data_IF_524696459305
#
_entry.id   IF_524696459305
#
_cell.length_a   1.000
_cell.length_b   1.000
_cell.length_c   1.000
_cell.angle_alpha   90.00
_cell.angle_beta   90.00
_cell.angle_gamma   90.00
#
_symmetry.space_group_name_H-M   'P 1'
#
loop_
_entity.id
_entity.type
_entity.pdbx_description
1 polymer ?
#
# COMPACT_ATOMS: atom_id res chain seq x y z
N UNK A 1 -3.11 -16.75 -11.73
CA UNK A 1 -2.40 -18.38 -12.23
C UNK A 1 -2.82 -19.54 -11.44
N UNK A 2 -3.34 -19.50 -10.13
CA UNK A 2 -3.87 -21.18 -9.02
C UNK A 2 -5.30 -21.10 -9.42
N UNK A 3 -5.77 -19.94 -10.25
CA UNK A 3 -7.62 -19.85 -9.91
C UNK A 3 -7.88 -19.55 -11.52
N UNK A 4 -8.19 -20.89 -12.12
CA UNK A 4 -8.66 -20.71 -13.61
C UNK A 4 -10.36 -20.20 -13.44
N UNK A 5 -10.44 -18.64 -12.83
CA UNK A 5 -10.92 -17.56 -13.06
C UNK A 5 -10.78 -17.04 -14.36
N UNK A 6 -12.38 -16.97 -15.29
CA UNK A 6 -12.12 -16.44 -16.43
C UNK A 6 -12.55 -14.91 -16.54
N UNK A 7 -11.07 -14.29 -16.54
CA UNK A 7 -10.91 -12.62 -17.08
C UNK A 7 -12.08 -11.96 -17.98
N UNK A 8 -12.58 -10.99 -17.53
CA UNK A 8 -13.59 -9.97 -18.34
C UNK A 8 -12.77 -9.07 -18.88
N UNK A 9 -13.30 -8.68 -20.58
CA UNK A 9 -12.53 -7.70 -21.05
C UNK A 9 -12.70 -6.40 -20.45
N UNK A 10 -13.24 -6.43 -19.30
CA UNK A 10 -14.04 -5.00 -18.61
C UNK A 10 -12.81 -4.73 -17.35
N UNK A 11 -12.06 -6.20 -16.96
CA UNK A 11 -10.87 -5.96 -15.91
C UNK A 11 -9.54 -5.54 -16.89
N UNK A 12 -9.60 -5.90 -18.46
CA UNK A 12 -8.21 -4.94 -18.69
C UNK A 12 -8.67 -3.42 -19.54
N UNK A 13 -9.79 -3.13 -19.37
CA UNK A 13 -10.00 -1.56 -19.49
C UNK A 13 -9.64 -1.15 -17.69
N UNK A 14 -10.03 -1.85 -17.24
CA UNK A 14 -9.87 -1.49 -15.85
C UNK A 14 -8.18 -1.25 -15.50
N UNK A 15 -7.39 -2.24 -15.96
CA UNK A 15 -5.89 -2.15 -15.65
C UNK A 15 -5.68 -0.78 -16.40
N UNK A 16 -5.89 -0.70 -17.92
CA UNK A 16 -5.40 0.22 -18.08
C UNK A 16 -5.68 1.73 -17.96
N UNK A 17 -6.85 1.69 -17.52
CA UNK A 17 -7.42 3.01 -16.82
C UNK A 17 -6.58 3.40 -15.34
N UNK A 18 -6.41 2.22 -14.47
CA UNK A 18 -5.68 2.88 -13.49
C UNK A 18 -4.41 2.61 -14.10
N UNK A 19 -3.58 2.24 -14.85
CA UNK A 19 -1.95 2.56 -15.14
C UNK A 19 -1.96 4.51 -15.85
N UNK A 20 -3.16 3.97 -16.47
CA UNK A 20 -3.04 5.53 -17.41
C UNK A 20 -3.53 7.13 -16.15
N UNK A 21 -3.94 6.53 -15.21
CA UNK A 21 -4.04 7.49 -13.86
C UNK A 21 -3.14 7.86 -13.68
N UNK A 22 -2.24 6.52 -12.77
CA UNK A 22 -1.20 7.34 -12.35
C UNK A 22 -0.34 7.30 -13.04
N UNK A 23 0.34 6.60 -14.34
CA UNK A 23 1.28 7.83 -14.99
C UNK A 23 0.93 9.36 -14.85
N UNK A 24 -0.66 9.81 -15.10
CA UNK A 24 -1.09 11.11 -15.39
C UNK A 24 -0.25 11.79 -13.72
N UNK A 25 -0.99 10.94 -12.61
CA UNK A 25 -0.21 11.41 -11.02
C UNK A 25 0.70 11.49 -11.16
N UNK A 26 1.88 10.55 -11.65
CA UNK A 26 3.21 10.55 -11.34
C UNK A 26 4.05 11.83 -12.94
N UNK A 27 3.38 11.82 -12.77
CA UNK A 27 3.56 13.26 -14.31
C UNK A 27 4.69 12.69 -14.78
N UNK A 28 4.68 11.66 -15.43
CA UNK A 28 5.48 10.92 -16.00
C UNK A 28 6.79 11.41 -16.91
N UNK A 29 6.15 12.61 -17.28
CA UNK A 29 6.60 13.57 -18.72
C UNK A 29 7.59 14.52 -18.04
N UNK A 30 7.41 14.99 -16.73
CA UNK A 30 8.11 15.79 -15.78
C UNK A 30 9.42 15.36 -15.55
N UNK A 31 9.93 14.48 -15.36
CA UNK A 31 10.88 13.66 -15.04
C UNK A 31 11.43 12.09 -15.24
N UNK A 32 11.06 11.40 -16.40
CA UNK A 32 10.78 9.88 -16.13
C UNK A 32 12.72 9.68 -16.72
N UNK A 33 13.24 9.11 -15.48
CA UNK A 33 14.17 8.17 -15.47
C UNK A 33 14.23 7.05 -15.49
N UNK A 34 13.52 6.31 -16.54
CA UNK A 34 13.68 4.59 -16.63
C UNK A 34 14.79 4.01 -16.24
N UNK A 35 15.19 3.58 -15.26
CA UNK A 35 16.00 2.92 -14.61
C UNK A 35 15.64 1.41 -14.82
N UNK A 36 16.31 -0.01 -15.45
CA UNK A 36 16.08 -1.12 -15.42
C UNK A 36 15.85 -1.69 -14.39
N UNK A 37 17.00 -1.39 -13.18
CA UNK A 37 17.08 -1.77 -12.03
C UNK A 37 15.56 -1.51 -11.02
N UNK A 38 15.05 -0.29 -11.00
CA UNK A 38 14.14 0.36 -10.14
C UNK A 38 12.47 -0.47 -11.27
N UNK A 39 12.60 -0.86 -12.31
CA UNK A 39 12.03 -1.57 -12.80
C UNK A 39 11.40 -2.69 -12.40
N UNK A 40 12.74 -3.37 -12.35
CA UNK A 40 12.67 -4.81 -11.77
C UNK A 40 12.49 -4.87 -10.33
N UNK A 41 12.29 -4.62 -9.73
CA UNK A 41 12.49 -3.98 -8.85
C UNK A 41 11.04 -3.81 -8.47
N UNK A 42 10.40 -3.26 -8.98
CA UNK A 42 8.70 -3.15 -9.19
C UNK A 42 8.08 -3.67 -9.04
N UNK A 43 8.82 -4.92 -10.48
CA UNK A 43 7.58 -6.27 -10.79
C UNK A 43 8.15 -7.06 -9.35
N UNK A 44 9.24 -7.01 -9.05
CA UNK A 44 9.45 -8.05 -8.27
C UNK A 44 8.27 -7.48 -6.88
N UNK A 45 8.44 -6.45 -6.30
CA UNK A 45 7.48 -6.33 -5.04
C UNK A 45 6.07 -6.08 -5.80
N UNK A 46 5.70 -5.95 -6.72
CA UNK A 46 4.60 -6.64 -7.29
C UNK A 46 3.80 -7.92 -6.74
N UNK A 47 5.13 -8.89 -7.66
CA UNK A 47 5.02 -10.48 -7.17
C UNK A 47 4.93 -10.95 -6.19
N UNK A 48 5.91 -9.85 -5.15
CA UNK A 48 5.80 -10.19 -3.40
C UNK A 48 4.56 -9.77 -2.38
N UNK A 49 3.62 -8.60 -3.27
CA UNK A 49 2.98 -8.32 -2.46
C UNK A 49 1.75 -9.30 -2.95
N UNK A 50 1.38 -9.69 -4.20
CA UNK A 50 0.37 -10.71 -4.50
C UNK A 50 0.28 -11.68 -3.83
N UNK A 51 1.90 -11.99 -3.47
CA UNK A 51 1.98 -13.37 -2.75
C UNK A 51 1.65 -13.27 -1.21
N UNK A 52 1.99 -12.08 -1.15
CA UNK A 52 1.42 -11.69 0.06
C UNK A 52 -0.29 -11.92 0.56
N UNK A 53 -0.93 -11.17 -0.04
CA UNK A 53 -2.24 -11.44 -0.39
C UNK A 53 -2.99 -12.62 -0.37
N UNK A 54 -2.31 -13.50 -1.09
CA UNK A 54 -2.47 -14.81 -1.76
C UNK A 54 -2.49 -15.63 -0.45
N UNK A 55 -1.33 -15.54 0.17
CA UNK A 55 -0.89 -16.91 1.33
C UNK A 55 -1.44 -15.88 2.75
N UNK A 56 -1.49 -14.18 2.51
CA UNK A 56 -2.42 -13.98 3.95
C UNK A 56 -3.99 -14.65 4.21
N UNK A 57 -4.58 -14.03 2.99
CA UNK A 57 -5.86 -15.09 2.62
C UNK A 57 -5.82 -16.65 3.27
N UNK A 58 -5.15 -17.06 2.68
CA UNK A 58 -5.23 -18.90 2.73
C UNK A 58 -4.55 -19.23 4.42
N UNK A 59 -3.41 -18.37 4.56
CA UNK A 59 -2.86 -18.55 6.24
C UNK A 59 -4.06 -18.17 7.18
N UNK A 60 -5.05 -16.87 7.12
CA UNK A 60 -5.97 -16.63 8.01
C UNK A 60 -7.05 -17.99 7.78
N UNK A 61 -7.16 -19.11 7.05
CA UNK A 61 -8.05 -20.21 7.46
C UNK A 61 -7.51 -20.60 8.57
N UNK A 62 -6.18 -20.96 8.82
CA UNK A 62 -5.34 -21.90 9.43
C UNK A 62 -5.07 -20.77 10.63
N UNK A 63 -4.60 -19.72 10.80
CA UNK A 63 -4.12 -19.38 11.93
C UNK A 63 -5.29 -17.76 12.05
N UNK A 64 -4.36 -17.17 13.14
CA UNK A 64 -5.56 -16.28 13.82
C UNK A 64 -4.24 -14.69 12.96
N UNK A 65 -5.17 -13.78 13.11
CA UNK A 65 -4.47 -12.19 12.19
C UNK A 65 -2.85 -12.19 13.57
N UNK A 66 -3.09 -12.24 14.71
CA UNK A 66 -1.94 -11.64 15.42
C UNK A 66 -1.12 -12.70 15.41
N UNK A 67 -0.93 -14.01 15.06
CA UNK A 67 -0.04 -15.30 14.74
C UNK A 67 0.47 -15.08 13.39
N UNK A 68 -0.07 -14.77 12.24
CA UNK A 68 0.18 -14.65 11.49
C UNK A 68 0.90 -13.28 10.97
N UNK A 69 0.82 -12.30 11.86
CA UNK A 69 1.56 -11.16 11.69
C UNK A 69 2.40 -10.88 12.53
N UNK A 70 2.78 -11.99 13.45
CA UNK A 70 3.77 -12.36 14.37
C UNK A 70 4.99 -12.93 13.30
N UNK A 71 4.42 -14.30 13.13
CA UNK A 71 5.28 -14.70 12.19
C UNK A 71 6.06 -13.60 10.37
N UNK A 72 4.99 -13.69 10.12
CA UNK A 72 5.34 -11.91 8.92
C UNK A 72 6.99 -11.11 9.63
N UNK A 73 6.15 -10.34 10.51
CA UNK A 73 7.23 -9.78 11.51
C UNK A 73 8.30 -10.56 11.49
N UNK A 74 8.88 -11.54 12.01
CA UNK A 74 9.99 -12.35 12.89
C UNK A 74 10.80 -13.05 11.65
N UNK A 75 10.25 -13.03 10.41
CA UNK A 75 11.09 -13.40 9.41
C UNK A 75 11.41 -12.69 8.37
N UNK A 76 10.64 -11.25 8.45
CA UNK A 76 11.23 -9.97 8.19
C UNK A 76 12.09 -9.27 8.72
N UNK A 77 12.39 -9.87 10.23
CA UNK A 77 13.29 -8.95 11.28
C UNK A 77 14.67 -9.89 10.79
N UNK A 78 14.05 -10.93 10.68
CA UNK A 78 15.80 -12.26 10.33
C UNK A 78 16.51 -11.90 9.12
N UNK A 79 15.28 -11.65 8.09
CA UNK A 79 16.13 -11.22 6.81
C UNK A 79 16.59 -10.16 6.94
N UNK A 80 16.18 -8.91 7.38
CA UNK A 80 16.43 -7.71 7.16
C UNK A 80 17.84 -7.56 8.53
N UNK A 81 17.56 -8.40 9.26
CA UNK A 81 19.07 -8.29 9.98
C UNK A 81 20.42 -9.10 9.66
N UNK A 82 20.40 -9.71 8.45
CA UNK A 82 21.20 -9.89 7.64
C UNK A 82 21.56 -9.05 6.55
N UNK A 83 20.47 -8.61 6.03
CA UNK A 83 20.96 -7.30 4.69
C UNK A 83 21.12 -6.39 5.32
N UNK A 84 20.85 -5.64 6.51
CA UNK A 84 20.86 -4.36 7.49
C UNK A 84 21.32 -4.12 8.58
N UNK A 85 22.59 -4.64 8.75
CA UNK A 85 22.91 -4.99 10.54
C UNK A 85 22.70 -4.05 11.31
N UNK A 86 22.54 -4.15 12.78
CA UNK A 86 21.62 -3.31 13.67
C UNK A 86 22.74 -2.39 13.68
N UNK A 87 24.38 -3.17 13.72
CA UNK A 87 25.72 -2.60 14.29
C UNK A 87 25.83 -1.18 13.29
N UNK A 88 25.19 -1.43 12.05
CA UNK A 88 25.39 -0.41 10.84
C UNK A 88 24.32 1.04 10.75
N UNK A 89 23.65 0.56 11.90
CA UNK A 89 22.84 1.81 12.60
C UNK A 89 23.41 2.91 13.14
N UNK A 90 22.77 4.44 12.39
CA UNK A 90 23.26 5.35 12.85
C UNK A 90 22.72 5.85 14.34
N UNK A 91 23.13 5.26 15.05
CA UNK A 91 22.47 5.21 16.51
C UNK A 91 22.50 6.80 17.06
N UNK A 92 23.68 7.30 16.97
CA UNK A 92 23.41 8.82 17.87
C UNK A 92 22.36 10.12 17.03
N UNK A 93 21.78 9.60 15.50
CA UNK A 93 20.74 10.14 15.15
C UNK A 93 19.08 10.11 15.99
N UNK A 94 19.26 8.99 16.93
CA UNK A 94 18.25 8.75 17.58
C UNK A 94 17.52 10.07 18.88
N UNK A 95 18.64 10.49 19.20
CA UNK A 95 18.75 11.65 20.49
C UNK A 95 18.20 13.00 19.31
N UNK A 96 18.33 13.20 18.27
CA UNK A 96 18.57 15.04 17.66
C UNK A 96 17.08 14.49 17.19
N UNK A 97 16.60 16.01 17.33
CA UNK A 97 15.63 16.55 17.56
C UNK A 97 14.70 16.84 16.11
N UNK A 98 14.58 16.69 14.95
CA UNK A 98 13.56 17.08 14.07
C UNK A 98 12.61 18.78 14.38
N UNK A 99 13.12 19.25 13.07
CA UNK A 99 12.25 20.27 13.23
C UNK A 99 10.86 20.42 13.39
N UNK A 100 10.00 21.05 14.23
CA UNK A 100 8.35 21.01 14.58
C UNK A 100 7.70 20.81 13.43
N UNK A 101 6.79 19.66 13.37
CA UNK A 101 6.00 19.43 12.27
C UNK A 101 4.63 20.45 12.07
N UNK A 102 4.62 21.53 13.23
CA UNK A 102 3.63 22.08 13.24
C UNK A 102 4.30 23.20 13.82
N UNK A 103 3.90 24.62 13.17
CA UNK A 103 4.73 26.05 14.01
C UNK A 103 3.98 26.39 15.37
N UNK A 104 5.29 26.41 16.24
CA UNK A 104 4.83 26.64 17.97
C UNK A 104 4.63 25.25 18.27
N UNK A 105 5.14 24.11 18.15
CA UNK A 105 5.17 22.79 18.86
C UNK A 105 7.14 22.73 18.94
N UNK A 106 6.99 21.89 19.94
CA UNK A 106 8.37 21.71 19.94
C UNK A 106 9.24 20.14 19.28
N UNK A 107 10.22 20.23 18.75
CA UNK A 107 10.84 19.58 18.17
C UNK A 107 10.82 17.90 18.67
N UNK A 108 10.35 16.91 17.78
CA UNK A 108 10.47 15.71 18.30
C UNK A 108 11.75 15.22 18.24
N UNK A 109 11.97 13.91 18.91
CA UNK A 109 13.25 13.43 18.90
C UNK A 109 12.84 12.51 18.06
N UNK A 110 14.05 11.59 17.26
CA UNK A 110 13.86 11.12 15.94
C UNK A 110 13.18 9.58 16.66
N UNK A 111 14.07 9.41 17.46
CA UNK A 111 13.16 7.83 18.29
C UNK A 111 11.88 7.39 18.45
N UNK A 112 11.39 9.12 18.88
CA UNK A 112 9.64 9.31 19.02
C UNK A 112 8.93 8.44 17.62
N UNK A 113 9.70 9.19 16.35
CA UNK A 113 9.09 9.06 15.26
C UNK A 113 9.19 7.69 14.62
N UNK A 114 10.29 7.18 14.93
CA UNK A 114 10.30 5.64 14.92
C UNK A 114 9.23 5.04 15.16
N UNK A 115 9.32 4.69 16.41
CA UNK A 115 8.24 4.18 17.81
C UNK A 115 6.64 4.42 17.18
N UNK A 116 6.53 5.54 16.59
CA UNK A 116 5.31 6.28 16.13
C UNK A 116 5.01 5.05 14.91
N UNK A 117 5.94 5.10 13.89
CA UNK A 117 6.23 4.68 12.72
C UNK A 117 5.85 2.99 12.92
N UNK A 118 6.39 2.81 13.58
CA UNK A 118 6.66 0.90 14.44
C UNK A 118 5.61 0.57 15.05
N UNK A 119 4.60 1.46 15.37
CA UNK A 119 3.44 0.61 16.13
C UNK A 119 2.29 1.15 15.62
N UNK A 120 2.21 2.58 14.90
CA UNK A 120 1.15 2.88 13.60
C UNK A 120 1.05 3.02 12.36
N UNK A 121 2.40 3.26 12.15
CA UNK A 121 2.63 2.90 10.72
C UNK A 121 2.84 1.50 10.19
N UNK A 122 3.32 0.85 10.62
CA UNK A 122 3.21 -0.94 10.87
C UNK A 122 2.36 -1.46 11.39
N UNK A 123 2.37 -1.80 12.87
CA UNK A 123 2.27 -2.93 13.66
C UNK A 123 0.24 -3.06 13.41
N UNK A 124 -0.38 -1.36 13.77
CA UNK A 124 -1.61 -1.43 14.06
C UNK A 124 -2.17 -1.28 12.48
N UNK A 125 -1.91 -1.01 11.47
CA UNK A 125 -2.39 -1.23 9.87
C UNK A 125 -2.20 -2.84 9.55
N UNK A 126 -1.19 -3.12 9.93
CA UNK A 126 -1.27 -5.22 9.25
C UNK A 126 -2.04 -5.60 10.22
N UNK A 127 -2.32 -5.47 11.48
CA UNK A 127 -3.12 -6.44 12.34
C UNK A 127 -4.50 -5.63 11.55
N UNK A 128 -5.15 -4.71 11.38
CA UNK A 128 -6.34 -4.17 10.44
C UNK A 128 -6.31 -4.98 9.38
N UNK A 129 -5.74 -5.10 8.58
CA UNK A 129 -5.47 -5.46 7.48
C UNK A 129 -5.81 -6.75 7.31
N UNK A 130 -5.06 -7.88 8.43
CA UNK A 130 -5.09 -8.76 8.20
C UNK A 130 -6.50 -9.86 9.26
N UNK A 131 -7.05 -8.49 9.90
CA UNK A 131 -8.10 -8.76 10.79
C UNK A 131 -9.34 -8.35 9.70
N UNK A 132 -9.21 -7.20 8.86
CA UNK A 132 -10.46 -7.25 8.35
C UNK A 132 -10.34 -8.19 7.20
N UNK A 133 -9.58 -9.38 6.80
CA UNK A 133 -9.75 -10.20 5.91
C UNK A 133 -10.65 -11.59 6.56
N UNK A 134 -9.97 -11.53 7.79
CA UNK A 134 -11.36 -12.74 8.58
C UNK A 134 -12.59 -11.92 8.94
N UNK A 135 -13.13 -10.57 8.99
CA UNK A 135 -14.00 -10.24 9.32
C UNK A 135 -15.02 -9.84 7.90
N UNK A 136 -14.14 -9.46 7.11
CA UNK A 136 -15.05 -8.90 5.82
C UNK A 136 -15.03 -9.79 4.91
N UNK A 137 -13.87 -10.41 4.89
CA UNK A 137 -13.49 -11.38 3.75
C UNK A 137 -12.52 -10.75 2.86
N UNK A 138 -11.75 -11.54 1.73
CA UNK A 138 -10.86 -10.88 0.98
C UNK A 138 -11.68 -10.08 -0.27
N UNK A 139 -12.53 -9.90 -0.40
CA UNK A 139 -13.65 -9.66 -1.55
C UNK A 139 -13.49 -8.17 -0.65
N UNK A 140 -14.51 -7.75 0.30
CA UNK A 140 -14.43 -6.58 0.56
C UNK A 140 -13.71 -6.14 1.56
N UNK A 141 -12.87 -6.31 1.90
CA UNK A 141 -11.30 -5.81 2.23
C UNK A 141 -10.89 -5.31 0.94
N UNK A 142 -11.13 -5.98 -0.50
CA UNK A 142 -10.19 -5.44 -1.42
C UNK A 142 -11.32 -4.64 -1.98
N UNK A 143 -12.51 -4.48 -1.64
CA UNK A 143 -13.03 -2.82 -1.92
C UNK A 143 -12.52 -1.77 -1.30
N UNK A 144 -12.51 -2.02 0.47
CA UNK A 144 -11.85 -0.57 1.08
C UNK A 144 -10.54 -0.37 0.90
N UNK A 145 -9.43 -1.85 0.31
CA UNK A 145 -8.45 -0.78 0.05
C UNK A 145 -8.31 -0.45 -1.07
N UNK A 146 -9.40 -0.18 -2.44
CA UNK A 146 -9.17 0.58 -3.27
C UNK A 146 -9.62 1.84 -3.07
N UNK A 147 -9.97 2.14 -1.99
CA UNK A 147 -10.47 3.42 -1.31
C UNK A 147 -8.79 4.39 -1.21
N UNK A 148 -7.78 3.66 -0.77
CA UNK A 148 -6.98 3.91 -0.16
C UNK A 148 -6.11 5.23 -0.72
N UNK A 149 -6.05 5.30 -2.51
CA UNK A 149 -5.64 6.38 -3.32
C UNK A 149 -6.60 7.64 -2.98
N UNK A 150 -8.17 7.12 -2.50
CA UNK A 150 -8.35 8.82 -2.01
C UNK A 150 -8.11 9.17 -0.84
N UNK A 151 -8.11 8.36 0.23
CA UNK A 151 -7.72 8.88 1.35
C UNK A 151 -6.74 9.31 1.55
N UNK A 152 -5.11 8.45 0.31
CA UNK A 152 -3.90 9.11 0.49
C UNK A 152 -3.70 10.52 -0.49
N UNK A 153 -4.63 10.99 -0.97
CA UNK A 153 -4.77 12.16 -2.05
C UNK A 153 -5.04 13.36 -1.08
N UNK A 154 -6.22 12.86 -0.59
CA UNK A 154 -7.35 13.95 1.04
C UNK A 154 -6.40 14.20 1.98
N UNK A 155 -5.67 13.41 2.50
CA UNK A 155 -4.81 13.39 3.85
C UNK A 155 -3.20 13.62 3.27
N UNK A 156 -2.94 13.96 1.96
CA UNK A 156 -1.31 14.61 1.21
C UNK A 156 -1.84 15.94 1.39
N UNK A 157 -3.28 16.74 0.48
CA UNK A 157 -3.64 17.77 0.68
C UNK A 157 -3.78 18.31 2.21
N UNK A 158 -4.61 17.26 2.75
CA UNK A 158 -4.83 17.97 4.12
C UNK A 158 -3.75 18.42 5.04
N UNK A 159 -3.03 17.83 5.19
CA UNK A 159 -2.13 17.52 6.17
C UNK A 159 -0.71 17.89 5.74
N UNK A 160 -0.23 17.84 4.28
CA UNK A 160 1.06 18.23 4.08
C UNK A 160 0.62 19.37 3.10
N UNK A 161 -0.33 20.07 2.87
CA UNK A 161 -0.54 21.39 2.19
C UNK A 161 0.15 21.24 0.30
N UNK A 162 -0.28 19.99 0.03
CA UNK A 162 0.13 19.86 -1.36
C UNK A 162 -1.08 20.34 -2.60
N UNK A 163 -1.04 21.02 -2.83
CA UNK A 163 -1.44 21.24 -4.19
C UNK A 163 -1.80 20.52 -5.63
N UNK A 164 -2.68 19.91 -5.62
CA UNK A 164 -3.09 18.82 -6.72
C UNK A 164 -2.88 19.62 -7.51
N UNK A 165 -1.71 19.09 -8.62
CA UNK A 165 -2.04 20.20 -10.23
C UNK A 165 -3.35 19.78 -10.54
N UNK A 166 -3.79 20.78 -11.76
CA UNK A 166 -4.87 19.78 -12.47
C UNK A 166 -4.99 18.60 -13.05
N UNK A 167 -3.88 18.13 -13.41
CA UNK A 167 -3.31 16.92 -14.36
C UNK A 167 -3.38 16.36 -12.71
N UNK A 168 -3.08 15.72 -11.82
CA UNK A 168 -3.15 15.09 -10.88
C UNK A 168 -4.53 14.93 -10.60
N UNK A 169 -5.47 15.32 -10.54
CA UNK A 169 -7.08 15.81 -10.19
C UNK A 169 -7.13 14.98 -11.30
N UNK A 170 -7.31 15.20 -12.62
CA UNK A 170 -7.89 14.36 -13.72
C UNK A 170 -7.25 13.14 -14.05
N UNK A 171 -6.21 12.38 -13.40
CA UNK A 171 -5.47 11.19 -13.30
C UNK A 171 -6.07 10.58 -12.07
N UNK A 172 -6.57 11.10 -10.91
CA UNK A 172 -7.46 10.80 -9.65
C UNK A 172 -8.27 10.04 -10.04
N UNK A 173 -9.33 11.19 -11.13
CA UNK A 173 -10.47 10.32 -11.26
C UNK A 173 -10.50 9.68 -12.20
N UNK A 174 -9.48 9.57 -13.36
CA UNK A 174 -9.19 8.59 -14.28
C UNK A 174 -8.54 7.04 -13.28
N UNK A 175 -8.17 7.12 -12.34
CA UNK A 175 -7.76 6.05 -11.09
C UNK A 175 -9.25 5.36 -10.82
N UNK A 176 -10.34 6.31 -10.51
CA UNK A 176 -11.49 6.05 -9.48
C UNK A 176 -12.02 5.27 -10.68
N UNK A 177 -12.54 6.24 -11.73
CA UNK A 177 -13.01 5.43 -13.11
C UNK A 177 -12.63 3.69 -13.48
N UNK A 178 -11.11 3.64 -13.55
CA UNK A 178 -10.72 2.64 -13.44
C UNK A 178 -11.64 1.41 -12.18
N UNK A 179 -11.34 1.75 -11.08
CA UNK A 179 -11.40 1.36 -10.36
C UNK A 179 -12.96 0.54 -10.07
N UNK A 180 -14.06 1.73 -10.16
CA UNK A 180 -14.97 1.79 -10.78
C UNK A 180 -15.63 0.43 -11.53
N UNK A 181 -14.84 0.17 -12.38
CA UNK A 181 -14.74 -0.65 -14.19
C UNK A 181 -14.87 -1.94 -13.21
N UNK A 182 -13.58 -1.82 -12.42
CA UNK A 182 -12.94 -3.00 -11.81
C UNK A 182 -14.30 -4.07 -10.90
N UNK A 183 -14.36 -2.92 -10.27
CA UNK A 183 -15.76 -3.88 -9.64
C UNK A 183 -16.68 -4.01 -9.86
N UNK A 184 -17.47 -3.53 -10.87
CA UNK A 184 -18.74 -3.57 -11.50
C UNK A 184 -18.39 -4.51 -12.67
N UNK A 185 -17.61 -4.75 -12.75
CA UNK A 185 -17.03 -6.45 -13.84
C UNK A 185 -16.59 -7.07 -12.60
N UNK A 186 -16.66 -7.51 -11.35
CA UNK A 186 -16.00 -8.39 -10.52
C UNK A 186 -18.15 -8.54 -9.79
N UNK A 187 -18.46 -7.66 -9.87
CA UNK A 187 -20.06 -7.82 -8.95
C UNK A 187 -20.61 -8.66 -10.04
N UNK A 188 -20.87 -8.49 -11.38
CA UNK A 188 -21.69 -8.80 -12.87
C UNK A 188 -21.46 -10.49 -12.28
N UNK A 189 -20.35 -11.43 -11.66
CA UNK A 189 -20.18 -12.43 -11.13
C UNK A 189 -20.45 -13.19 -10.35
N UNK A 190 -20.72 -12.51 -9.07
CA UNK A 190 -21.22 -12.74 -7.82
C UNK A 190 -22.70 -12.71 -7.87
N UNK A 191 -23.67 -12.25 -8.68
CA UNK A 191 -24.75 -12.58 -8.63
C UNK A 191 -25.66 -13.78 -9.20
N UNK A 192 -26.50 -14.66 -7.97
CA UNK A 192 -26.65 -15.90 -9.00
C UNK A 192 -27.67 -15.56 -9.77
N UNK A 193 -27.60 -16.47 -10.88
CA UNK A 193 -28.61 -16.91 -11.91
C UNK A 193 -29.58 -17.62 -11.68
#
# INVERSE_FOLDING_TARGET
>A
FFKHKPVSNRIWLALALVIAGLALIAQVWQGLTLNAAGVASALICAVALAAFWLLGASGQEKRDAVSLTMWGFFFATLTWSVIAPWWSFPWGLLGESLPPLVDGAPGLPVWVLIVWNVLLGTIAPFLLVLGSLRRLGAERAGIVGTSEPLWAALLGALLLGELLTGVQIVGFFVVLAGIGVAEFARRTRGAPA
#
